data_IF_778013831222
#
_entry.id   IF_778013831222
#
_cell.length_a   1.000
_cell.length_b   1.000
_cell.length_c   1.000
_cell.angle_alpha   90.00
_cell.angle_beta   90.00
_cell.angle_gamma   90.00
#
_symmetry.space_group_name_H-M   'P 1'
#
loop_
_entity.id
_entity.type
_entity.pdbx_description
1 polymer ?
#
# COMPACT_ATOMS: atom_id res chain seq x y z
N UNK A 1 -4.69 27.11 8.30
CA UNK A 1 -5.48 26.23 7.98
C UNK A 1 -5.89 26.60 6.93
N UNK A 2 -5.90 25.12 6.39
CA UNK A 2 -6.61 25.24 4.40
C UNK A 2 -7.71 24.81 4.45
N UNK A 3 -9.08 25.15 4.02
CA UNK A 3 -10.02 25.14 3.62
C UNK A 3 -10.40 25.36 2.15
N UNK A 4 -10.82 23.74 1.35
CA UNK A 4 -11.10 23.52 0.18
C UNK A 4 -12.95 23.88 0.14
N UNK A 5 -13.18 24.75 -0.38
CA UNK A 5 -14.21 24.62 -0.71
C UNK A 5 -15.37 23.48 -1.60
N UNK A 6 -16.00 22.97 -1.33
CA UNK A 6 -17.43 21.98 -1.89
C UNK A 6 -18.16 22.41 -2.71
N UNK A 7 -18.26 22.06 -3.94
CA UNK A 7 -19.59 22.77 -4.38
C UNK A 7 -20.82 21.92 -3.90
N UNK A 8 -21.67 22.35 -4.08
CA UNK A 8 -23.05 21.25 -4.14
C UNK A 8 -23.56 21.08 -5.89
N UNK A 9 -23.34 21.65 -6.68
CA UNK A 9 -23.70 21.58 -8.07
C UNK A 9 -22.37 21.68 -9.00
N UNK A 10 -22.18 21.05 -10.27
CA UNK A 10 -21.10 20.90 -10.75
C UNK A 10 -20.19 20.60 -10.48
N UNK A 11 -19.75 18.95 -10.05
CA UNK A 11 -18.83 18.15 -9.62
C UNK A 11 -18.13 18.65 -10.79
N UNK A 12 -16.65 19.68 -10.40
CA UNK A 12 -15.30 19.74 -11.36
C UNK A 12 -14.86 18.43 -10.80
N UNK A 13 -13.55 18.50 -12.39
CA UNK A 13 -12.66 17.46 -12.51
C UNK A 13 -11.38 17.49 -11.27
N UNK A 14 -11.49 18.12 -10.08
CA UNK A 14 -10.97 18.17 -9.41
C UNK A 14 -11.35 17.88 -8.21
N UNK A 15 -12.50 16.89 -8.60
CA UNK A 15 -12.93 16.23 -6.93
C UNK A 15 -12.84 14.57 -7.16
N UNK A 16 -12.28 14.38 -8.37
CA UNK A 16 -12.08 12.34 -8.40
C UNK A 16 -11.54 11.09 -7.52
N UNK A 17 -10.77 12.09 -6.59
CA UNK A 17 -10.25 11.35 -5.30
C UNK A 17 -11.63 11.32 -4.50
N UNK A 18 -12.04 11.80 -3.92
CA UNK A 18 -13.44 11.72 -3.19
C UNK A 18 -14.32 10.92 -3.65
N UNK A 19 -14.32 10.99 -5.53
CA UNK A 19 -15.65 9.86 -5.77
C UNK A 19 -15.07 8.70 -5.62
N UNK A 20 -13.86 8.19 -5.40
CA UNK A 20 -13.20 7.09 -5.52
C UNK A 20 -13.56 6.37 -3.98
N UNK A 21 -13.60 7.37 -2.90
CA UNK A 21 -13.56 6.83 -1.29
C UNK A 21 -15.02 6.85 -0.87
N UNK A 22 -16.14 6.59 -2.15
CA UNK A 22 -17.52 6.78 -1.67
C UNK A 22 -18.33 8.01 -1.32
N UNK A 23 -17.31 9.09 -1.79
CA UNK A 23 -18.01 10.72 -1.20
C UNK A 23 -19.52 10.84 -1.61
N UNK A 24 -20.40 11.27 -0.74
CA UNK A 24 -21.66 11.12 -0.72
C UNK A 24 -21.78 12.17 -1.81
N UNK A 25 -22.63 12.21 -2.50
CA UNK A 25 -23.20 13.31 -4.04
C UNK A 25 -23.50 14.31 -2.43
N UNK A 26 -23.34 15.66 -2.38
CA UNK A 26 -23.18 16.77 -1.54
C UNK A 26 -24.76 17.58 -1.98
N UNK A 27 -25.39 16.84 -3.42
CA UNK A 27 -26.83 17.59 -3.74
C UNK A 27 -28.04 15.99 -3.03
N UNK A 28 -27.49 15.16 -2.37
CA UNK A 28 -28.47 13.97 -1.83
C UNK A 28 -28.16 13.82 -0.66
N UNK A 29 -29.35 13.81 0.13
CA UNK A 29 -29.26 13.13 1.95
C UNK A 29 -29.19 11.76 1.93
N UNK A 30 -27.97 11.57 1.69
CA UNK A 30 -27.12 10.22 2.74
C UNK A 30 -27.34 10.08 4.33
N UNK A 31 -28.30 9.51 4.45
CA UNK A 31 -28.97 8.76 6.15
C UNK A 31 -27.37 8.35 6.52
N UNK A 32 -26.72 7.02 5.80
CA UNK A 32 -25.48 6.67 6.16
C UNK A 32 -24.76 6.24 5.11
N UNK A 33 -23.49 6.29 5.59
CA UNK A 33 -22.23 5.84 4.65
C UNK A 33 -22.73 4.30 4.27
N UNK A 34 -22.72 4.18 2.51
CA UNK A 34 -22.64 2.96 2.27
C UNK A 34 -21.23 2.24 1.94
N UNK A 35 -21.17 1.20 3.15
CA UNK A 35 -19.94 0.48 2.76
C UNK A 35 -19.58 -0.47 1.74
N UNK A 36 -18.91 0.23 0.45
CA UNK A 36 -19.07 -1.10 -0.73
C UNK A 36 -17.60 -1.19 -0.58
N UNK A 37 -16.83 -2.53 -0.68
CA UNK A 37 -15.92 -2.84 -0.97
C UNK A 37 -15.54 -2.80 -3.04
N UNK A 38 -15.60 -1.77 -3.11
CA UNK A 38 -15.43 -1.56 -4.87
C UNK A 38 -14.43 -1.73 -5.15
N UNK A 39 -14.38 -2.74 -6.20
CA UNK A 39 -12.64 -2.72 -6.86
C UNK A 39 -11.92 -2.09 -7.24
N UNK A 40 -12.51 -0.39 -7.64
CA UNK A 40 -11.61 0.33 -8.06
C UNK A 40 -10.65 1.15 -6.57
N UNK A 41 -11.14 1.16 -5.63
CA UNK A 41 -9.98 1.39 -4.77
C UNK A 41 -8.62 0.39 -4.76
N UNK A 42 -8.54 -0.74 -4.83
CA UNK A 42 -7.41 -1.61 -4.94
C UNK A 42 -6.73 -1.18 -6.03
N UNK A 43 -7.55 -1.37 -7.29
CA UNK A 43 -6.38 -0.69 -8.62
C UNK A 43 -6.12 0.64 -8.26
N UNK A 44 -6.71 1.82 -7.65
CA UNK A 44 -5.90 2.83 -7.78
C UNK A 44 -4.73 3.04 -6.77
N UNK A 45 -5.00 2.26 -5.65
CA UNK A 45 -3.75 1.42 -4.78
C UNK A 45 -2.30 1.36 -5.78
N UNK A 46 -2.63 0.18 -6.45
CA UNK A 46 -2.11 -0.30 -7.05
C UNK A 46 -0.75 0.03 -8.53
N UNK A 47 -1.67 1.40 -8.72
CA UNK A 47 -1.41 1.94 -9.87
C UNK A 47 -0.71 3.53 -9.41
N UNK A 48 -0.84 4.26 -8.52
CA UNK A 48 -0.67 5.23 -8.24
C UNK A 48 1.05 5.05 -7.60
N UNK A 49 1.53 5.90 -8.22
CA UNK A 49 2.90 6.36 -8.00
C UNK A 49 3.40 6.56 -6.22
N UNK A 50 2.30 7.55 -6.10
CA UNK A 50 2.30 7.80 -4.57
C UNK A 50 2.95 6.32 -3.38
N UNK A 51 2.25 5.14 -3.70
CA UNK A 51 2.49 3.92 -3.04
C UNK A 51 4.02 3.29 -3.06
N UNK A 52 4.15 3.49 -4.88
CA UNK A 52 5.11 3.23 -5.08
C UNK A 52 6.67 3.73 -4.80
N UNK A 53 6.55 5.24 -4.45
CA UNK A 53 7.33 5.92 -3.96
C UNK A 53 7.37 5.46 -2.11
N UNK A 54 6.54 5.29 -1.44
CA UNK A 54 6.20 5.14 -0.24
C UNK A 54 7.15 3.72 0.12
N UNK A 55 6.33 2.80 -0.83
CA UNK A 55 7.42 1.49 -0.90
C UNK A 55 8.58 1.69 -1.18
N UNK A 56 9.21 2.70 -1.89
CA UNK A 56 10.87 2.30 -1.94
C UNK A 56 11.15 2.83 -0.52
N UNK A 57 10.57 4.14 -0.19
CA UNK A 57 10.87 4.50 1.29
C UNK A 57 11.04 3.56 2.30
N UNK A 58 9.90 2.25 2.55
CA UNK A 58 9.87 1.71 3.38
C UNK A 58 10.80 0.62 3.33
N UNK A 59 11.00 0.49 2.01
CA UNK A 59 12.23 -0.98 1.82
C UNK A 59 13.64 -0.04 1.98
N UNK A 60 13.96 1.09 2.01
CA UNK A 60 15.29 1.57 2.59
C UNK A 60 15.16 1.58 3.94
N UNK A 61 14.03 2.26 5.05
CA UNK A 61 14.22 1.79 6.29
C UNK A 61 14.14 0.59 7.07
N UNK A 62 13.65 -0.24 6.48
CA UNK A 62 13.63 -1.88 6.90
C UNK A 62 15.69 -2.45 6.56
N UNK A 63 16.01 -2.24 5.02
CA UNK A 63 17.37 -2.33 4.84
C UNK A 63 18.03 -1.76 6.08
N UNK A 64 17.91 -0.76 6.25
CA UNK A 64 18.96 0.37 7.24
C UNK A 64 18.69 -0.24 8.50
N UNK A 65 18.00 -1.29 9.02
CA UNK A 65 17.17 -1.50 10.57
C UNK A 65 18.09 -2.54 11.19
N UNK A 66 18.60 -3.99 10.11
CA UNK A 66 19.38 -4.81 10.59
C UNK A 66 20.17 -5.34 9.28
N UNK A 67 21.40 -6.28 9.63
CA UNK A 67 21.56 -7.33 7.97
C UNK A 67 21.01 -8.13 8.25
N UNK A 68 19.89 -8.73 9.53
CA UNK A 68 19.11 -9.81 9.50
C UNK A 68 18.10 -9.76 8.65
N UNK A 69 17.86 -10.89 8.24
CA UNK A 69 16.10 -10.90 6.75
C UNK A 69 15.32 -11.48 7.67
N UNK A 70 15.46 -12.09 9.22
CA UNK A 70 14.22 -12.34 9.65
C UNK A 70 13.75 -11.03 10.52
N UNK A 71 14.85 -10.48 11.38
CA UNK A 71 14.67 -9.36 11.86
C UNK A 71 13.70 -8.24 11.10
N UNK A 72 14.10 -8.24 9.84
CA UNK A 72 14.22 -7.64 9.34
C UNK A 72 12.28 -7.80 8.51
N UNK A 73 12.06 -8.87 8.27
CA UNK A 73 10.26 -9.35 8.36
C UNK A 73 9.70 -8.61 9.09
N UNK A 74 10.30 -9.26 10.69
CA UNK A 74 9.46 -8.93 11.58
C UNK A 74 8.88 -7.76 12.08
N UNK A 75 10.37 -6.55 11.34
CA UNK A 75 10.39 -4.77 11.96
C UNK A 75 9.28 -4.96 10.83
N UNK A 76 9.06 -5.35 9.31
CA UNK A 76 8.13 -4.98 8.46
C UNK A 76 6.74 -5.13 8.41
N UNK A 77 6.69 -6.52 9.73
CA UNK A 77 5.42 -6.56 9.70
C UNK A 77 4.76 -6.10 10.84
N UNK A 78 5.80 -5.22 12.06
CA UNK A 78 4.95 -4.68 13.02
C UNK A 78 4.96 -2.95 12.69
N UNK A 79 5.57 -2.95 11.33
CA UNK A 79 5.64 -1.30 10.96
C UNK A 79 4.23 -1.78 9.98
N UNK A 80 3.84 -2.57 9.23
CA UNK A 80 2.85 -2.41 8.04
C UNK A 80 1.51 -2.70 8.86
N UNK A 81 1.38 -3.75 9.64
CA UNK A 81 0.58 -4.63 10.29
C UNK A 81 0.37 -4.30 11.96
N UNK A 82 1.18 -3.88 12.57
CA UNK A 82 0.83 -3.49 13.97
C UNK A 82 1.04 -5.31 14.59
N UNK A 83 1.46 -6.02 14.21
CA UNK A 83 1.28 -7.45 14.95
C UNK A 83 2.80 -7.92 14.47
N UNK A 84 3.00 -8.86 15.13
CA UNK A 84 4.57 -9.85 15.10
C UNK A 84 4.08 -10.89 13.76
N UNK A 85 5.03 -11.11 12.76
CA UNK A 85 4.81 -12.26 11.28
C UNK A 85 4.31 -13.47 12.27
N UNK A 86 4.05 -14.14 11.65
CA UNK A 86 3.29 -15.61 12.10
C UNK A 86 4.37 -16.64 10.56
N UNK A 87 4.53 -17.76 11.66
CA UNK A 87 5.35 -18.54 10.47
C UNK A 87 5.03 -18.94 9.21
N UNK A 88 3.61 -18.79 9.11
CA UNK A 88 3.28 -18.93 7.46
C UNK A 88 3.37 -18.08 6.54
N UNK A 89 3.36 -16.84 7.14
CA UNK A 89 3.49 -15.53 6.37
C UNK A 89 5.25 -15.17 6.40
N UNK A 90 5.87 -15.72 7.33
CA UNK A 90 7.54 -16.16 7.06
C UNK A 90 7.65 -16.58 5.89
N UNK A 91 7.17 -17.91 6.08
CA UNK A 91 8.17 -18.60 4.67
C UNK A 91 7.05 -18.52 3.53
N UNK A 92 6.15 -17.69 3.37
CA UNK A 92 5.64 -17.27 2.34
C UNK A 92 6.65 -15.62 1.41
N UNK A 93 6.63 -14.95 3.03
CA UNK A 93 7.86 -14.24 2.12
C UNK A 93 9.02 -14.62 1.78
N UNK A 94 9.52 -15.13 2.36
CA UNK A 94 11.09 -15.78 1.83
C UNK A 94 11.10 -16.43 0.56
N UNK A 95 9.42 -17.10 0.28
CA UNK A 95 9.46 -18.03 -0.82
C UNK A 95 9.08 -16.60 -1.94
N UNK A 96 8.60 -15.81 -1.67
CA UNK A 96 8.53 -14.25 -2.79
C UNK A 96 9.34 -13.27 -2.74
N UNK A 97 10.35 -13.67 -1.96
CA UNK A 97 11.94 -12.95 -1.93
C UNK A 97 12.75 -14.03 -2.97
N UNK A 98 12.88 -15.31 -2.66
CA UNK A 98 13.46 -15.95 -3.52
C UNK A 98 13.16 -16.35 -4.72
N UNK A 99 11.81 -15.92 -5.30
CA UNK A 99 11.17 -15.50 -6.58
C UNK A 99 12.08 -14.59 -7.62
N UNK A 100 11.63 -13.70 -6.94
CA UNK A 100 11.51 -12.36 -6.58
C UNK A 100 13.72 -11.83 -7.42
N UNK A 101 14.42 -12.63 -7.00
CA UNK A 101 15.72 -12.83 -6.88
C UNK A 101 15.98 -13.25 -8.15
N UNK A 102 15.24 -14.54 -7.96
CA UNK A 102 15.57 -15.45 -9.49
C UNK A 102 15.04 -14.83 -10.89
N UNK A 103 14.29 -13.63 -10.80
CA UNK A 103 13.80 -12.90 -11.94
C UNK A 103 14.32 -11.61 -11.92
N UNK A 104 15.50 -10.95 -11.01
CA UNK A 104 15.98 -10.11 -11.15
C UNK A 104 17.66 -10.13 -11.92
N UNK A 105 18.00 -11.10 -11.62
CA UNK A 105 19.32 -11.88 -12.16
C UNK A 105 19.44 -11.18 -13.77
N UNK A 106 19.80 -9.67 -13.40
CA UNK A 106 20.29 -9.06 -14.89
C UNK A 106 19.83 -7.89 -14.92
N UNK A 107 18.93 -7.22 -14.02
CA UNK A 107 18.75 -5.69 -14.17
C UNK A 107 18.26 -4.76 -12.76
N UNK A 108 19.54 -4.25 -12.52
CA UNK A 108 19.47 -2.93 -12.00
C UNK A 108 21.14 -2.81 -11.09
N UNK A 109 20.84 -1.26 -10.68
CA UNK A 109 21.94 -0.89 -9.73
C UNK A 109 22.10 -0.88 -8.18
N UNK A 110 20.87 -1.57 -7.64
CA UNK A 110 20.71 -2.14 -6.39
C UNK A 110 19.45 -3.32 -6.46
N UNK A 111 19.92 -4.11 -6.73
CA UNK A 111 19.39 -5.45 -6.57
C UNK A 111 18.14 -5.88 -5.88
N UNK A 112 19.09 -5.70 -4.13
CA UNK A 112 17.95 -6.08 -2.87
C UNK A 112 17.23 -4.74 -2.42
N UNK A 113 17.24 -3.42 -2.41
CA UNK A 113 16.17 -2.25 -2.67
C UNK A 113 15.42 -2.82 -3.58
N UNK A 114 15.15 -3.26 -4.78
CA UNK A 114 14.63 -3.46 -5.65
C UNK A 114 13.42 -4.28 -5.16
N UNK A 115 14.24 -5.59 -4.62
CA UNK A 115 13.19 -6.83 -3.72
C UNK A 115 12.74 -6.42 -2.87
N UNK A 116 13.21 -5.64 -1.76
CA UNK A 116 12.24 -5.45 -1.04
C UNK A 116 11.26 -4.21 -0.96
N UNK A 117 11.43 -3.58 -1.85
CA UNK A 117 10.72 -2.81 -2.60
C UNK A 117 9.22 -3.01 -2.91
N UNK A 118 9.38 -4.48 -3.82
CA UNK A 118 8.57 -5.11 -4.65
C UNK A 118 7.44 -5.82 -2.97
N UNK A 119 8.21 -6.30 -2.56
CA UNK A 119 7.41 -6.94 -1.14
C UNK A 119 6.78 -5.69 -0.14
N UNK A 120 7.13 -4.69 -0.25
CA UNK A 120 6.61 -3.61 0.74
C UNK A 120 5.25 -3.10 -0.51
N UNK A 121 5.61 -3.03 -1.39
CA UNK A 121 4.42 -2.65 -2.22
C UNK A 121 3.28 -3.83 -2.70
N UNK A 122 3.63 -4.93 -2.35
CA UNK A 122 2.49 -5.97 -2.41
C UNK A 122 1.88 -6.15 -1.06
N UNK A 123 2.73 -5.38 0.20
CA UNK A 123 1.93 -5.76 1.28
C UNK A 123 0.81 -4.56 1.71
N UNK A 124 1.61 -3.15 0.45
CA UNK A 124 0.44 -1.83 0.90
C UNK A 124 -0.46 -2.47 0.08
N UNK A 125 -0.48 -2.92 -0.94
CA UNK A 125 -1.53 -3.27 -1.45
C UNK A 125 -2.46 -4.66 -0.97
N UNK A 126 -1.97 -5.25 0.12
CA UNK A 126 -2.52 -6.24 0.53
C UNK A 126 -4.18 -5.56 0.68
N UNK A 127 -5.42 -6.19 0.68
CA UNK A 127 -6.48 -6.70 1.43
C UNK A 127 -6.08 -6.23 3.14
N UNK A 128 -5.55 -7.17 3.60
CA UNK A 128 -5.05 -6.76 5.05
C UNK A 128 -4.97 -5.39 5.27
N UNK A 129 -4.26 -4.79 4.21
CA UNK A 129 -3.64 -3.17 5.19
C UNK A 129 -4.63 -2.42 4.29
N UNK A 130 -5.61 -2.42 3.64
CA UNK A 130 -6.50 -1.69 3.08
C UNK A 130 -7.85 -1.99 4.01
N UNK A 131 -8.03 -2.90 4.63
CA UNK A 131 -9.67 -2.94 4.97
C UNK A 131 -9.20 -3.11 6.26
N UNK A 132 -8.19 -2.76 6.89
CA UNK A 132 -7.91 -2.46 8.38
C UNK A 132 -7.99 -1.75 8.87
N UNK A 133 -8.62 -0.76 8.16
CA UNK A 133 -9.03 0.38 9.19
C UNK A 133 -10.33 0.81 8.75
#
# INVERSE_FOLDING_TARGET
TIYLPVMRTNFGTHDRIRSFFDFVNPAQIAGQRSQTVVPTQSLFVMNNELFRKRSKVLAARVLAESPDSEARLNYLWLTVFNRPITNSEYLEANEFLGRFNSSLNGKGKEPDLALWQELCHSLLASNEFIFRF
#
